data_IF_424926906479
#
_entry.id   IF_424926906479
#
_cell.length_a   1.000
_cell.length_b   1.000
_cell.length_c   1.000
_cell.angle_alpha   90.00
_cell.angle_beta   90.00
_cell.angle_gamma   90.00
#
_symmetry.space_group_name_H-M   'P 1'
#
loop_
_entity.id
_entity.type
_entity.pdbx_description
1 polymer ?
#
# COMPACT_ATOMS: atom_id res chain seq x y z
N UNK A 1 -44.57 9.23 -23.56
CA UNK A 1 -45.07 8.66 -22.37
C UNK A 1 -44.09 7.03 -22.37
N UNK A 2 -43.38 7.15 -21.02
CA UNK A 2 -41.83 5.82 -21.55
C UNK A 2 -42.47 4.61 -20.82
N UNK A 3 -41.59 3.67 -21.26
CA UNK A 3 -41.66 2.42 -20.25
C UNK A 3 -41.02 1.93 -19.94
N UNK A 4 -40.87 1.80 -18.43
CA UNK A 4 -39.61 1.04 -17.55
C UNK A 4 -38.98 -0.16 -18.29
N UNK A 5 -37.87 -0.69 -18.12
CA UNK A 5 -37.98 -2.29 -17.19
C UNK A 5 -36.61 -1.92 -15.94
N UNK A 6 -36.59 -2.88 -15.48
CA UNK A 6 -36.36 -3.29 -13.90
C UNK A 6 -34.84 -4.08 -13.86
N UNK A 7 -34.35 -3.83 -12.62
CA UNK A 7 -33.44 -4.36 -11.82
C UNK A 7 -31.96 -3.38 -11.56
N UNK A 8 -31.12 -3.95 -10.63
CA UNK A 8 -31.95 -4.80 -9.52
C UNK A 8 -31.48 -4.49 -8.01
N UNK A 9 -31.75 -4.80 -6.85
CA UNK A 9 -31.41 -4.77 -5.40
C UNK A 9 -30.49 -4.45 -5.23
N UNK A 10 -29.72 -4.14 -4.38
CA UNK A 10 -29.18 -4.20 -3.73
C UNK A 10 -28.35 -2.55 -2.27
N UNK A 11 -29.52 -2.91 -1.50
CA UNK A 11 -29.53 -1.67 -0.43
C UNK A 11 -28.75 -2.31 0.48
N UNK A 12 -27.58 -2.42 0.72
CA UNK A 12 -26.70 -3.00 1.75
C UNK A 12 -25.48 -1.91 2.29
N UNK A 13 -25.81 -0.55 2.65
CA UNK A 13 -25.10 0.70 2.80
C UNK A 13 -25.85 1.84 4.13
N UNK A 14 -26.96 0.78 4.73
CA UNK A 14 -27.58 2.05 5.82
C UNK A 14 -27.35 0.24 6.86
N UNK A 15 -26.24 0.43 8.15
CA UNK A 15 -26.04 -0.54 8.64
C UNK A 15 -25.46 0.33 9.80
N UNK A 16 -26.06 1.59 10.30
CA UNK A 16 -25.49 1.82 11.73
C UNK A 16 -26.48 2.07 12.52
N UNK A 17 -27.60 1.22 12.84
CA UNK A 17 -28.40 1.22 13.98
C UNK A 17 -27.61 1.47 15.15
N UNK A 18 -28.41 2.96 15.31
CA UNK A 18 -28.17 3.32 17.01
C UNK A 18 -28.15 2.13 17.50
N UNK A 19 -27.15 1.85 18.58
CA UNK A 19 -27.07 1.06 19.84
C UNK A 19 -27.71 2.03 20.96
N UNK A 20 -28.59 2.62 21.06
CA UNK A 20 -29.35 2.93 22.39
C UNK A 20 -29.51 1.83 23.37
N UNK A 21 -28.94 2.01 24.92
CA UNK A 21 -29.45 1.09 25.79
C UNK A 21 -31.03 0.93 26.03
N UNK A 22 -31.65 0.00 26.04
CA UNK A 22 -33.05 0.15 26.38
C UNK A 22 -33.54 0.87 27.66
N UNK A 23 -34.05 1.98 27.71
CA UNK A 23 -34.65 2.53 28.90
C UNK A 23 -35.73 1.70 28.96
N UNK A 24 -35.44 0.94 30.07
CA UNK A 24 -35.91 0.24 31.02
C UNK A 24 -37.61 0.86 31.66
N UNK A 25 -38.64 0.44 31.01
CA UNK A 25 -40.36 0.35 31.28
C UNK A 25 -40.47 0.71 33.07
N UNK A 26 -40.68 1.68 33.47
CA UNK A 26 -41.62 1.89 34.78
C UNK A 26 -41.52 0.86 36.10
N UNK A 27 -41.45 1.68 37.11
CA UNK A 27 -42.29 1.84 38.23
C UNK A 27 -43.12 3.01 38.93
N UNK A 28 -44.04 2.91 38.35
CA UNK A 28 -44.44 3.93 38.54
C UNK A 28 -46.44 3.81 39.61
N UNK A 29 -45.80 3.02 40.34
CA UNK A 29 -47.27 2.48 41.18
C UNK A 29 -47.43 2.96 42.69
N UNK A 30 -46.13 3.20 43.38
CA UNK A 30 -46.13 2.80 44.91
C UNK A 30 -45.19 3.59 45.57
N UNK A 31 -45.89 5.17 45.59
CA UNK A 31 -44.91 6.01 46.48
C UNK A 31 -46.22 7.52 46.58
N UNK A 32 -47.30 6.71 46.54
CA UNK A 32 -48.30 8.11 46.78
C UNK A 32 -49.37 8.40 48.24
N UNK A 33 -48.15 8.28 48.75
CA UNK A 33 -48.72 8.36 50.76
C UNK A 33 -47.33 9.29 51.35
N UNK A 34 -46.63 10.34 50.86
CA UNK A 34 -46.04 11.38 51.49
C UNK A 34 -46.18 12.28 51.79
N UNK A 35 -47.48 13.32 50.66
CA UNK A 35 -47.23 14.63 50.51
C UNK A 35 -47.97 14.96 51.78
N UNK A 36 -47.61 15.57 52.76
CA UNK A 36 -47.46 16.82 53.72
C UNK A 36 -46.73 16.93 54.51
N UNK A 37 -45.49 17.45 54.19
CA UNK A 37 -44.64 18.64 54.70
C UNK A 37 -44.15 19.65 54.09
N UNK A 38 -44.69 20.90 54.40
CA UNK A 38 -44.69 22.23 53.62
C UNK A 38 -43.19 22.50 53.49
N UNK A 39 -43.20 23.09 52.28
CA UNK A 39 -42.32 24.13 51.95
C UNK A 39 -41.07 24.60 52.12
N UNK A 40 -40.53 24.99 50.76
CA UNK A 40 -39.22 25.80 50.47
C UNK A 40 -37.64 25.44 50.30
N UNK A 41 -37.44 25.10 49.06
CA UNK A 41 -36.37 25.59 48.47
C UNK A 41 -36.82 25.06 47.03
N UNK A 42 -36.52 26.26 46.04
CA UNK A 42 -36.43 26.01 44.90
C UNK A 42 -37.11 25.28 43.81
N UNK A 43 -38.53 25.50 42.78
CA UNK A 43 -39.10 25.79 42.16
C UNK A 43 -38.22 27.12 41.19
N UNK A 44 -37.62 26.31 40.41
CA UNK A 44 -36.42 26.58 39.48
C UNK A 44 -37.88 27.09 38.47
N UNK A 45 -37.90 28.37 37.60
CA UNK A 45 -38.64 28.32 36.60
C UNK A 45 -38.52 27.47 35.27
N UNK A 46 -39.46 26.51 34.61
CA UNK A 46 -39.43 25.41 33.96
C UNK A 46 -38.25 26.57 32.78
N UNK A 47 -38.73 27.71 32.38
CA UNK A 47 -37.73 28.75 31.27
C UNK A 47 -36.92 29.02 31.83
N UNK A 48 -35.89 29.05 33.11
CA UNK A 48 -34.06 28.89 33.48
C UNK A 48 -33.32 28.02 33.31
N UNK A 49 -34.40 26.92 33.54
CA UNK A 49 -33.86 25.51 33.04
C UNK A 49 -33.29 25.29 31.71
N UNK A 50 -34.42 25.19 30.68
CA UNK A 50 -34.67 25.27 29.37
C UNK A 50 -33.34 26.36 29.10
N UNK A 51 -32.67 27.67 29.15
CA UNK A 51 -31.88 28.67 29.18
C UNK A 51 -30.68 28.33 29.57
N UNK A 52 -30.48 27.54 30.97
CA UNK A 52 -29.13 26.86 31.27
C UNK A 52 -28.69 25.88 30.49
N UNK A 53 -30.07 24.74 29.96
CA UNK A 53 -29.70 23.79 28.83
C UNK A 53 -29.04 24.35 27.85
N UNK A 54 -29.60 25.18 27.01
CA UNK A 54 -29.33 25.95 25.71
C UNK A 54 -27.81 26.17 26.12
N UNK A 55 -27.31 27.19 27.09
CA UNK A 55 -26.38 27.83 27.27
C UNK A 55 -25.16 26.63 27.37
N UNK A 56 -25.38 25.57 28.15
CA UNK A 56 -24.47 24.16 28.24
C UNK A 56 -24.15 23.65 26.69
N UNK A 57 -25.26 23.89 25.96
CA UNK A 57 -25.14 23.09 24.45
C UNK A 57 -24.06 23.81 23.98
N UNK A 58 -24.92 25.34 23.56
CA UNK A 58 -23.94 26.48 23.03
C UNK A 58 -22.79 26.30 23.35
N UNK A 59 -22.24 26.20 24.75
CA UNK A 59 -20.84 26.09 25.01
C UNK A 59 -19.89 24.90 24.79
N UNK A 60 -21.07 23.29 24.95
CA UNK A 60 -20.48 22.55 24.23
C UNK A 60 -19.84 22.11 22.59
N UNK A 61 -21.03 23.30 21.92
CA UNK A 61 -20.75 23.35 20.31
C UNK A 61 -19.55 24.37 19.71
N UNK A 62 -19.38 25.19 20.83
CA UNK A 62 -18.01 25.97 20.47
C UNK A 62 -16.65 24.93 21.37
N UNK A 63 -16.56 24.38 22.19
CA UNK A 63 -15.44 23.53 22.39
C UNK A 63 -15.44 22.58 21.39
N UNK A 64 -15.93 22.05 20.97
CA UNK A 64 -16.44 20.75 19.64
C UNK A 64 -15.86 21.71 18.58
N UNK A 65 -16.66 22.80 18.10
CA UNK A 65 -15.87 23.49 16.88
C UNK A 65 -14.31 24.01 17.16
N UNK A 66 -14.09 24.44 18.07
CA UNK A 66 -12.81 24.92 18.49
C UNK A 66 -11.77 23.59 18.30
N UNK A 67 -12.18 22.22 18.73
CA UNK A 67 -11.49 21.34 18.97
C UNK A 67 -11.70 20.83 17.17
N UNK A 68 -12.45 20.78 16.35
CA UNK A 68 -12.48 20.39 15.29
C UNK A 68 -11.51 21.23 14.10
N UNK A 69 -11.53 22.71 14.61
CA UNK A 69 -10.60 23.75 13.80
C UNK A 69 -9.56 23.90 14.02
N UNK A 70 -8.49 22.90 15.11
CA UNK A 70 -7.75 22.70 15.66
C UNK A 70 -7.30 21.40 14.96
N UNK A 71 -8.11 20.27 15.28
CA UNK A 71 -7.46 18.95 13.96
C UNK A 71 -7.65 19.74 12.67
N UNK A 72 -8.40 20.23 12.30
CA UNK A 72 -8.10 20.74 10.66
C UNK A 72 -6.86 21.28 9.95
N UNK A 73 -6.16 22.37 10.90
CA UNK A 73 -5.45 23.24 10.54
C UNK A 73 -4.13 21.57 11.19
N UNK A 74 -4.34 20.70 12.26
CA UNK A 74 -3.32 19.93 12.17
C UNK A 74 -3.21 19.23 11.31
N UNK A 75 -4.03 18.67 10.56
CA UNK A 75 -4.37 17.40 9.57
C UNK A 75 -4.03 18.17 8.54
N UNK A 76 -3.66 19.31 8.01
CA UNK A 76 -3.34 20.69 6.74
C UNK A 76 -2.13 20.89 6.73
N UNK A 77 -1.52 20.73 8.17
CA UNK A 77 -0.20 21.05 8.47
C UNK A 77 0.52 19.17 8.57
N UNK A 78 0.21 18.41 8.63
CA UNK A 78 0.48 17.32 8.45
C UNK A 78 0.25 16.81 6.91
N UNK A 79 -0.51 17.14 6.08
CA UNK A 79 -0.28 16.99 4.31
C UNK A 79 0.28 17.68 3.98
N UNK A 80 0.37 19.10 4.37
CA UNK A 80 1.95 19.81 4.16
C UNK A 80 3.15 19.32 4.00
N UNK A 81 3.27 19.06 5.44
CA UNK A 81 4.58 17.66 5.56
C UNK A 81 4.51 16.54 5.24
N UNK A 82 3.78 15.79 4.81
CA UNK A 82 3.94 14.69 4.20
C UNK A 82 3.86 15.01 2.32
N UNK A 83 3.63 15.81 1.89
CA UNK A 83 3.98 16.30 -0.15
C UNK A 83 5.22 16.83 0.49
N UNK A 84 5.83 17.33 1.06
CA UNK A 84 6.96 17.62 1.31
C UNK A 84 8.20 16.77 1.58
N UNK A 85 7.68 16.01 1.77
CA UNK A 85 8.67 14.49 2.97
C UNK A 85 8.81 12.95 1.56
N UNK A 86 7.49 12.94 0.94
CA UNK A 86 7.14 11.80 -0.07
C UNK A 86 8.08 12.06 -1.33
N UNK A 87 8.67 13.33 -2.00
CA UNK A 87 9.30 13.27 -3.21
C UNK A 87 11.10 13.57 -2.55
N UNK A 88 11.25 13.97 -1.32
CA UNK A 88 12.29 14.06 -0.95
C UNK A 88 12.75 12.68 -0.52
N UNK A 89 11.82 11.89 -0.19
CA UNK A 89 11.68 10.01 -0.05
C UNK A 89 12.43 9.35 -1.31
N UNK A 90 11.77 9.92 -2.40
CA UNK A 90 11.53 9.32 -3.99
C UNK A 90 13.23 9.77 -4.44
N UNK A 91 13.61 10.75 -4.17
CA UNK A 91 14.94 11.65 -4.44
C UNK A 91 16.12 10.90 -3.91
N UNK A 92 15.87 10.63 -2.72
CA UNK A 92 17.02 9.71 -1.45
C UNK A 92 17.38 7.98 -2.25
N UNK A 93 15.76 7.70 -2.26
CA UNK A 93 15.95 6.04 -2.84
C UNK A 93 16.43 6.13 -4.15
N UNK A 94 16.51 7.24 -5.52
CA UNK A 94 16.73 7.41 -6.71
C UNK A 94 18.36 7.42 -6.47
N UNK A 95 19.15 8.38 -5.55
CA UNK A 95 20.24 8.74 -4.91
C UNK A 95 21.16 7.29 -4.96
N UNK A 96 20.42 6.58 -3.93
CA UNK A 96 20.88 5.50 -3.62
C UNK A 96 21.04 4.34 -4.44
N UNK A 97 20.51 4.14 -5.51
CA UNK A 97 20.42 3.57 -6.77
C UNK A 97 21.88 3.66 -7.41
N UNK A 98 21.52 5.47 -7.70
CA UNK A 98 22.90 5.79 -8.70
C UNK A 98 23.77 5.37 -8.36
N UNK A 99 24.58 6.19 -6.86
CA UNK A 99 25.02 5.55 -5.81
C UNK A 99 25.80 4.48 -6.09
N UNK A 100 25.02 3.06 -6.28
CA UNK A 100 25.26 1.68 -6.64
C UNK A 100 25.39 1.48 -7.86
N UNK A 101 25.20 2.45 -8.79
CA UNK A 101 25.26 1.73 -10.50
C UNK A 101 26.65 2.36 -10.73
N UNK A 102 27.35 3.92 -9.94
CA UNK A 102 28.26 4.77 -10.19
C UNK A 102 29.75 3.83 -10.72
N UNK A 103 30.03 2.67 -9.31
CA UNK A 103 31.41 2.24 -9.52
C UNK A 103 31.06 1.20 -10.60
N UNK A 104 29.87 0.48 -11.20
CA UNK A 104 29.83 -0.30 -12.43
C UNK A 104 30.77 0.72 -13.61
N UNK A 105 30.26 1.88 -13.78
CA UNK A 105 30.00 2.39 -15.11
C UNK A 105 31.40 2.92 -14.96
N UNK A 106 32.31 2.98 -14.14
CA UNK A 106 33.89 3.47 -14.02
C UNK A 106 34.50 2.44 -13.81
N UNK A 107 33.84 0.92 -14.09
CA UNK A 107 34.54 0.11 -14.16
C UNK A 107 34.98 -0.32 -15.48
N UNK A 108 33.44 -0.15 -16.49
CA UNK A 108 33.36 -0.67 -17.62
C UNK A 108 34.33 0.69 -18.47
N UNK A 109 34.22 1.64 -18.01
CA UNK A 109 35.25 2.68 -18.73
C UNK A 109 36.76 2.46 -18.61
N UNK A 110 37.11 2.05 -17.52
CA UNK A 110 38.62 1.39 -16.87
C UNK A 110 38.39 0.14 -17.83
N UNK A 111 38.08 -0.82 -17.90
CA UNK A 111 37.77 -1.96 -19.01
C UNK A 111 37.59 -1.22 -20.15
N UNK A 112 36.93 -0.65 -20.72
CA UNK A 112 37.10 0.05 -22.26
C UNK A 112 38.57 0.23 -22.40
N UNK A 113 38.65 1.42 -22.04
CA UNK A 113 40.33 1.81 -21.80
C UNK A 113 41.14 0.81 -21.63
N UNK A 114 41.92 0.01 -20.96
CA UNK A 114 42.50 -1.06 -21.02
C UNK A 114 42.29 -1.77 -22.17
N UNK A 115 41.33 -2.28 -22.83
CA UNK A 115 40.64 -2.73 -24.47
C UNK A 115 41.42 -2.17 -25.17
N UNK A 116 41.52 -0.99 -25.39
CA UNK A 116 42.03 -0.35 -26.39
C UNK A 116 43.73 -0.31 -26.39
N UNK A 117 44.32 0.02 -25.09
CA UNK A 117 45.88 0.05 -25.10
C UNK A 117 46.30 -1.24 -25.44
N UNK A 118 45.60 -2.39 -24.92
CA UNK A 118 46.16 -3.76 -25.33
C UNK A 118 44.84 -4.93 -25.21
N UNK A 119 44.65 -5.05 -26.05
CA UNK A 119 43.01 -6.60 -26.59
C UNK A 119 43.50 -7.85 -26.32
N UNK A 120 43.15 -8.15 -25.04
CA UNK A 120 43.46 -9.42 -24.51
C UNK A 120 42.06 -9.70 -24.05
N UNK A 121 41.79 -10.57 -24.83
CA UNK A 121 40.43 -11.21 -25.12
C UNK A 121 39.57 -11.99 -23.61
N UNK A 122 40.70 -12.57 -22.98
CA UNK A 122 41.11 -13.47 -22.04
C UNK A 122 40.42 -12.66 -20.38
N UNK A 123 41.17 -11.47 -20.51
CA UNK A 123 40.95 -10.67 -19.50
C UNK A 123 39.96 -9.51 -19.54
N UNK A 124 39.57 -9.49 -20.98
CA UNK A 124 38.50 -8.55 -20.85
C UNK A 124 37.12 -9.49 -20.51
N UNK A 125 36.91 -10.72 -20.76
CA UNK A 125 36.37 -11.97 -20.29
C UNK A 125 36.20 -12.03 -18.91
N UNK A 126 37.23 -12.14 -18.15
CA UNK A 126 37.11 -12.24 -16.69
C UNK A 126 36.57 -10.62 -15.96
N UNK A 127 37.08 -9.82 -16.64
CA UNK A 127 36.51 -8.33 -15.94
C UNK A 127 35.25 -8.16 -16.35
N UNK A 128 34.64 -8.44 -17.32
CA UNK A 128 33.18 -8.42 -17.73
C UNK A 128 32.05 -9.86 -16.72
N UNK A 129 33.24 -10.60 -16.48
CA UNK A 129 32.60 -11.83 -15.66
C UNK A 129 32.50 -11.04 -14.01
N UNK A 130 33.36 -10.19 -13.71
CA UNK A 130 33.89 -9.68 -12.30
C UNK A 130 32.79 -8.33 -12.14
N UNK A 131 32.40 -7.49 -13.24
CA UNK A 131 31.23 -6.70 -13.32
C UNK A 131 30.04 -6.71 -13.31
N UNK A 132 29.58 -8.49 -13.91
CA UNK A 132 28.53 -8.88 -13.92
C UNK A 132 28.03 -9.27 -12.17
N UNK A 133 29.01 -10.45 -11.77
CA UNK A 133 28.78 -10.40 -10.05
C UNK A 133 28.76 -9.22 -9.33
N UNK A 134 29.37 -8.08 -9.93
CA UNK A 134 29.52 -6.93 -8.92
C UNK A 134 27.68 -6.21 -8.81
N UNK A 135 27.59 -6.25 -10.11
CA UNK A 135 25.92 -5.62 -10.46
C UNK A 135 25.08 -6.83 -9.66
N UNK A 136 25.10 -7.82 -9.69
CA UNK A 136 23.90 -8.72 -9.01
C UNK A 136 24.24 -8.92 -7.62
N UNK A 137 25.63 -8.36 -6.92
CA UNK A 137 25.39 -7.94 -5.88
C UNK A 137 24.90 -6.96 -5.15
N UNK A 138 24.87 -6.14 -6.23
CA UNK A 138 24.62 -4.74 -5.83
C UNK A 138 23.17 -4.32 -5.64
N UNK A 139 22.41 -5.37 -7.21
CA UNK A 139 20.88 -5.69 -7.13
C UNK A 139 20.70 -6.26 -5.88
N UNK A 140 21.04 -7.28 -5.40
CA UNK A 140 20.53 -8.09 -4.39
C UNK A 140 20.88 -7.14 -2.74
N UNK A 141 21.48 -6.52 -2.53
CA UNK A 141 21.72 -5.35 -1.67
C UNK A 141 20.36 -4.27 -1.72
N UNK A 142 19.92 -4.10 -2.88
CA UNK A 142 18.68 -2.71 -2.91
C UNK A 142 17.61 -3.93 -2.69
N UNK A 143 17.57 -5.15 -2.83
CA UNK A 143 16.38 -5.69 -2.55
C UNK A 143 15.70 -6.86 -3.62
N UNK A 144 16.66 -6.32 -4.94
CA UNK A 144 16.12 -7.01 -6.21
C UNK A 144 17.12 -9.13 -5.99
N UNK A 145 15.74 -9.57 -6.38
CA UNK A 145 16.23 -10.49 -6.34
C UNK A 145 15.98 -11.55 -7.97
N UNK A 146 16.57 -12.46 -8.38
CA UNK A 146 16.39 -12.81 -10.20
C UNK A 146 15.66 -13.63 -10.14
N UNK A 147 14.72 -14.17 -10.60
CA UNK A 147 14.02 -15.18 -11.55
C UNK A 147 14.25 -16.01 -11.85
N UNK A 148 14.81 -17.51 -11.75
CA UNK A 148 15.37 -17.88 -12.78
C UNK A 148 14.60 -19.55 -12.76
N UNK A 149 13.75 -19.69 -13.30
CA UNK A 149 12.85 -20.99 -13.12
C UNK A 149 13.88 -22.06 -13.71
N UNK A 150 13.53 -23.03 -12.65
CA UNK A 150 14.16 -24.27 -13.32
C UNK A 150 13.66 -24.63 -14.65
N UNK A 151 14.89 -25.08 -15.41
CA UNK A 151 14.20 -26.45 -16.91
C UNK A 151 13.56 -27.74 -16.52
N UNK A 152 12.41 -27.51 -17.00
CA UNK A 152 11.75 -28.77 -16.80
C UNK A 152 10.29 -28.70 -16.10
N UNK A 153 10.08 -27.55 -15.20
CA UNK A 153 9.07 -27.14 -14.90
C UNK A 153 8.00 -26.30 -15.18
N UNK A 154 7.19 -26.66 -14.62
CA UNK A 154 5.64 -25.76 -15.26
C UNK A 154 5.96 -24.35 -14.93
N UNK A 155 5.67 -23.52 -16.43
CA UNK A 155 5.55 -21.85 -15.80
C UNK A 155 4.93 -21.29 -15.16
N UNK A 156 5.03 -20.41 -14.41
CA UNK A 156 4.08 -19.44 -13.42
C UNK A 156 3.67 -18.28 -14.13
N UNK A 157 2.37 -18.13 -14.33
CA UNK A 157 1.54 -17.09 -15.07
C UNK A 157 2.23 -15.59 -14.50
N UNK A 158 2.29 -15.53 -13.10
CA UNK A 158 2.34 -14.47 -12.62
C UNK A 158 3.88 -14.13 -12.71
N UNK A 159 4.89 -14.58 -12.95
CA UNK A 159 6.31 -14.82 -12.98
C UNK A 159 7.07 -15.07 -14.35
N UNK A 160 6.34 -15.52 -14.63
CA UNK A 160 6.99 -16.21 -16.36
C UNK A 160 5.98 -15.58 -17.71
N UNK A 161 6.93 -15.15 -18.87
CA UNK A 161 6.53 -14.96 -19.91
C UNK A 161 6.52 -15.76 -20.86
N UNK A 162 5.99 -16.59 -21.48
CA UNK A 162 6.11 -17.48 -22.70
C UNK A 162 6.35 -16.36 -23.66
N UNK A 163 7.52 -16.71 -24.67
CA UNK A 163 7.91 -16.69 -25.93
C UNK A 163 7.67 -17.49 -27.06
N UNK A 164 7.85 -18.23 -27.09
CA UNK A 164 7.61 -19.33 -27.94
C UNK A 164 7.24 -20.47 -27.65
N UNK A 165 6.86 -21.51 -27.91
CA UNK A 165 6.71 -22.57 -28.13
C UNK A 165 7.67 -23.82 -28.75
N UNK A 166 8.35 -24.66 -28.70
CA UNK A 166 9.30 -25.32 -29.37
C UNK A 166 8.80 -27.04 -29.43
N UNK A 167 9.12 -27.78 -29.85
CA UNK A 167 8.58 -28.78 -30.47
C UNK A 167 9.23 -29.72 -28.87
N UNK A 168 8.75 -30.42 -27.92
CA UNK A 168 9.57 -31.10 -27.11
C UNK A 168 10.69 -32.16 -27.86
N UNK A 169 11.79 -31.98 -27.40
CA UNK A 169 12.41 -33.23 -27.36
C UNK A 169 12.39 -34.68 -26.97
N UNK A 170 12.95 -35.40 -27.67
CA UNK A 170 12.40 -36.64 -27.06
C UNK A 170 13.06 -36.64 -25.78
N UNK A 171 12.24 -36.82 -24.81
CA UNK A 171 12.85 -37.14 -22.86
C UNK A 171 11.93 -35.68 -22.55
N UNK A 172 11.59 -34.47 -22.81
CA UNK A 172 11.12 -33.70 -21.96
C UNK A 172 9.45 -33.64 -21.93
N UNK A 173 9.07 -33.07 -20.65
CA UNK A 173 7.50 -33.30 -20.62
C UNK A 173 6.72 -31.87 -21.07
N UNK A 174 5.82 -32.10 -22.15
CA UNK A 174 4.84 -31.48 -22.61
C UNK A 174 4.86 -29.58 -22.02
N UNK A 175 4.51 -28.85 -22.13
CA UNK A 175 4.23 -27.58 -21.50
C UNK A 175 5.22 -27.28 -20.01
N UNK A 176 6.47 -27.70 -20.22
CA UNK A 176 7.36 -27.25 -19.55
C UNK A 176 8.42 -26.39 -19.81
N UNK A 177 9.33 -25.53 -19.43
CA UNK A 177 10.03 -24.53 -19.61
C UNK A 177 11.27 -25.23 -19.95
N UNK A 178 11.84 -24.87 -21.37
CA UNK A 178 12.65 -25.77 -22.04
C UNK A 178 14.28 -24.89 -21.64
N UNK A 179 13.85 -23.32 -21.83
CA UNK A 179 14.88 -22.23 -21.79
C UNK A 179 14.57 -20.88 -20.81
N UNK A 180 15.30 -20.38 -20.14
CA UNK A 180 15.18 -18.69 -19.68
C UNK A 180 16.09 -18.14 -21.09
N UNK A 181 15.52 -17.34 -21.53
CA UNK A 181 15.91 -16.50 -22.66
C UNK A 181 16.36 -14.93 -21.98
N UNK A 182 15.71 -14.70 -21.25
CA UNK A 182 16.40 -13.18 -19.91
C UNK A 182 15.60 -13.85 -18.59
N UNK A 183 16.08 -13.49 -17.52
CA UNK A 183 15.77 -13.97 -16.13
C UNK A 183 14.67 -12.77 -15.59
N UNK A 184 13.82 -13.21 -15.24
CA UNK A 184 13.21 -12.36 -14.56
C UNK A 184 13.85 -11.14 -13.05
N UNK A 185 13.33 -10.37 -12.49
CA UNK A 185 13.54 -9.93 -11.49
C UNK A 185 12.00 -9.29 -10.76
N UNK A 186 12.53 -9.34 -9.08
CA UNK A 186 11.68 -8.64 -8.08
C UNK A 186 12.31 -7.95 -7.26
N UNK A 187 11.58 -6.74 -6.71
CA UNK A 187 12.06 -6.41 -5.84
C UNK A 187 11.26 -6.55 -4.18
N UNK A 188 11.55 -6.75 -3.58
CA UNK A 188 10.92 -6.54 -2.22
C UNK A 188 9.22 -7.66 -2.11
N UNK A 189 8.96 -8.61 -3.19
CA UNK A 189 8.23 -9.44 -3.81
C UNK A 189 7.19 -8.67 -4.79
N UNK A 190 7.62 -7.44 -4.87
CA UNK A 190 6.98 -6.98 -6.29
C UNK A 190 7.48 -7.31 -7.56
N UNK A 191 6.69 -7.85 -8.29
CA UNK A 191 7.32 -8.75 -9.52
C UNK A 191 8.08 -6.90 -10.66
N UNK A 192 9.06 -6.86 -10.98
CA UNK A 192 9.72 -5.70 -11.94
C UNK A 192 9.68 -5.71 -12.82
N UNK A 193 9.75 -7.31 -13.64
CA UNK A 193 9.67 -7.90 -14.96
C UNK A 193 9.67 -9.56 -14.84
N UNK A 194 8.77 -10.57 -15.48
CA UNK A 194 8.97 -11.50 -15.97
C UNK A 194 9.69 -11.90 -16.79
N UNK A 195 9.89 -13.52 -15.95
CA UNK A 195 11.48 -13.98 -16.83
C UNK A 195 11.01 -14.62 -18.51
N UNK A 196 11.83 -14.52 -19.14
CA UNK A 196 10.68 -14.84 -20.75
C UNK A 196 11.72 -16.12 -20.53
N UNK A 197 10.80 -17.01 -20.92
CA UNK A 197 11.01 -18.36 -21.13
C UNK A 197 10.53 -19.00 -22.33
N UNK A 198 10.83 -20.28 -22.90
CA UNK A 198 10.55 -21.08 -24.15
C UNK A 198 10.25 -22.19 -23.63
N UNK A 199 9.15 -22.49 -23.67
CA UNK A 199 8.06 -23.54 -23.15
C UNK A 199 7.92 -25.04 -24.34
N UNK A 200 7.96 -25.98 -24.06
CA UNK A 200 7.56 -27.28 -24.82
C UNK A 200 6.18 -27.33 -25.49
N UNK A 201 5.82 -27.92 -26.41
CA UNK A 201 4.53 -28.12 -26.76
C UNK A 201 3.82 -28.82 -26.33
#
# INVERSE_FOLDING_TARGET
MTTEPKAPQNEELLRFEETFPPTNASPLAEASADLLSAESAAASDPTEVWQTRVRELEAEVEKWRDQALRAAAELENYRRRVQRDLPQQLHQAQAELLRGLLPLLDNLERGLRAAEEAPDLDKLKEGLGLLTRQFQHTLARLGVEPILPEIGSLPNPEEHEILSTLPAPEGTQPHTILEVVEPGYRLRGQLLRPARVIVTE
#
